data_IF_621416010741
#
_entry.id   IF_621416010741
#
_cell.length_a   1.000
_cell.length_b   1.000
_cell.length_c   1.000
_cell.angle_alpha   90.00
_cell.angle_beta   90.00
_cell.angle_gamma   90.00
#
_symmetry.space_group_name_H-M   'P 1'
#
loop_
_entity.id
_entity.type
_entity.pdbx_description
1 polymer ?
#
# COMPACT_ATOMS: atom_id res chain seq x y z
N UNK A 1 -4.67 -11.92 13.53
CA UNK A 1 -3.65 -10.78 13.46
C UNK A 1 -3.25 -11.05 11.86
N UNK A 2 -2.52 -10.55 10.91
CA UNK A 2 -1.63 -10.64 9.94
C UNK A 2 -1.08 -10.00 9.22
N UNK A 3 0.19 -9.98 8.42
CA UNK A 3 1.03 -9.42 7.93
C UNK A 3 0.45 -8.33 7.35
N UNK A 4 1.43 -7.35 6.98
CA UNK A 4 0.76 -5.85 6.06
C UNK A 4 2.27 -5.27 5.60
N UNK A 5 2.19 -5.18 4.21
CA UNK A 5 3.23 -4.31 3.57
C UNK A 5 2.66 -2.84 3.36
N UNK A 6 3.36 -1.81 3.65
CA UNK A 6 2.69 -0.47 3.01
C UNK A 6 4.29 0.03 2.21
N UNK A 7 4.37 0.14 1.43
CA UNK A 7 4.91 0.43 0.15
C UNK A 7 4.65 2.20 -0.30
N UNK A 8 5.30 3.55 -0.01
CA UNK A 8 5.03 4.41 -0.44
C UNK A 8 5.73 5.08 -1.46
N UNK A 9 5.55 6.15 -2.24
CA UNK A 9 6.57 7.05 -2.71
C UNK A 9 6.22 8.26 -3.05
N UNK A 10 6.95 8.85 -2.87
CA UNK A 10 6.46 10.54 -3.21
C UNK A 10 6.06 11.06 -1.98
N UNK A 11 5.66 10.46 -1.11
CA UNK A 11 4.88 11.28 0.13
C UNK A 11 5.47 12.56 1.13
N UNK A 12 4.71 12.94 1.72
CA UNK A 12 5.14 14.15 2.80
C UNK A 12 5.89 13.10 4.40
N UNK A 13 7.03 14.09 4.63
CA UNK A 13 7.50 13.09 5.79
C UNK A 13 6.83 12.71 7.22
N UNK A 14 5.40 14.10 7.37
CA UNK A 14 4.36 13.42 8.42
C UNK A 14 3.74 12.00 8.21
N UNK A 15 3.75 11.63 7.07
CA UNK A 15 2.90 10.37 6.68
C UNK A 15 4.06 9.59 7.14
N UNK A 16 5.26 9.20 6.92
CA UNK A 16 6.59 8.41 6.92
C UNK A 16 6.45 8.25 8.43
N UNK A 17 6.62 9.18 9.08
CA UNK A 17 6.79 9.19 10.39
C UNK A 17 5.41 8.44 11.43
N UNK A 18 4.33 8.63 10.42
CA UNK A 18 3.35 8.27 11.38
C UNK A 18 3.05 7.17 11.14
N UNK A 19 3.44 6.26 9.46
CA UNK A 19 3.31 5.02 9.68
C UNK A 19 4.26 3.91 10.39
N UNK A 20 5.53 4.94 10.73
CA UNK A 20 6.68 4.16 11.43
C UNK A 20 6.27 4.13 13.17
N UNK A 21 4.67 4.47 13.71
CA UNK A 21 4.52 4.37 15.03
C UNK A 21 3.86 3.24 14.75
N UNK A 22 3.69 2.30 14.21
CA UNK A 22 2.68 0.92 13.80
C UNK A 22 3.70 -0.28 13.04
N UNK A 23 4.30 0.46 12.02
CA UNK A 23 5.68 -0.54 11.61
C UNK A 23 6.39 0.19 11.28
N UNK A 24 7.05 -0.99 10.65
CA UNK A 24 9.12 -1.17 10.61
C UNK A 24 9.50 -0.85 9.52
N UNK A 25 9.93 0.48 9.35
CA UNK A 25 10.84 0.42 7.89
C UNK A 25 11.49 0.08 7.40
N UNK A 26 11.74 -0.80 6.81
CA UNK A 26 13.43 -1.46 6.53
C UNK A 26 13.88 -1.23 5.69
N UNK A 27 13.48 -0.53 4.58
CA UNK A 27 13.69 -0.01 3.61
C UNK A 27 12.61 2.15 3.12
N UNK A 28 13.65 2.76 2.41
CA UNK A 28 12.98 3.63 2.24
C UNK A 28 11.72 4.37 1.82
N UNK A 29 10.31 4.13 2.69
CA UNK A 29 9.28 4.39 2.17
C UNK A 29 8.63 2.92 1.93
N UNK A 30 9.66 1.81 2.33
CA UNK A 30 8.68 -0.04 2.50
C UNK A 30 8.62 -0.44 4.38
N UNK A 31 7.32 -0.18 4.36
CA UNK A 31 6.79 -0.42 5.96
C UNK A 31 6.70 -2.12 5.76
N UNK A 32 6.70 -2.71 7.05
CA UNK A 32 6.18 -4.35 7.23
C UNK A 32 5.97 -3.92 9.00
N UNK A 33 4.88 -5.08 9.04
CA UNK A 33 4.30 -5.36 10.47
C UNK A 33 3.25 -6.35 10.40
N UNK A 34 2.53 -6.97 11.73
CA UNK A 34 1.30 -7.88 11.85
C UNK A 34 0.45 -6.88 12.51
N UNK A 35 -0.55 -6.75 12.11
CA UNK A 35 -1.97 -6.45 12.44
C UNK A 35 -3.18 -6.97 12.42
N UNK A 36 -4.14 -6.24 13.42
CA UNK A 36 -5.37 -6.71 12.86
C UNK A 36 -6.14 -5.89 11.62
N UNK A 37 -7.45 -6.24 11.31
CA UNK A 37 -8.34 -6.06 10.52
C UNK A 37 -8.78 -3.89 10.41
N UNK A 38 -8.63 -4.43 12.09
CA UNK A 38 -9.14 -2.61 11.89
C UNK A 38 -8.12 -1.91 12.15
N UNK A 39 -6.56 -1.91 12.78
CA UNK A 39 -5.72 -1.31 13.11
C UNK A 39 -4.94 -1.11 11.00
N UNK A 40 -5.20 -2.17 10.62
CA UNK A 40 -4.80 -1.85 9.08
C UNK A 40 -6.03 -0.94 8.12
N UNK A 41 -6.96 -1.01 8.74
CA UNK A 41 -8.40 0.09 8.01
C UNK A 41 -7.90 1.82 8.68
N UNK A 42 -7.58 1.64 9.77
CA UNK A 42 -6.88 2.68 10.44
C UNK A 42 -6.02 3.38 9.74
N UNK A 43 -4.69 2.85 9.46
CA UNK A 43 -3.97 2.73 9.14
C UNK A 43 -4.14 3.48 7.40
N UNK A 44 -4.67 2.47 6.73
CA UNK A 44 -5.04 3.03 5.46
C UNK A 44 -5.87 4.87 5.44
N UNK A 45 -6.80 4.73 6.42
CA UNK A 45 -7.68 5.86 6.46
C UNK A 45 -6.31 7.12 6.62
N UNK A 46 -5.15 6.87 7.48
CA UNK A 46 -3.78 7.94 7.83
C UNK A 46 -3.37 8.12 5.99
N UNK A 47 -3.07 6.86 5.62
CA UNK A 47 -2.46 6.98 3.88
C UNK A 47 -3.26 7.83 3.21
N UNK A 48 -4.48 7.38 3.34
CA UNK A 48 -5.00 8.57 2.32
C UNK A 48 -5.03 10.17 2.61
N UNK A 49 -5.65 10.09 4.29
CA UNK A 49 -5.58 11.57 4.71
C UNK A 49 -4.40 12.80 4.55
N UNK A 50 -3.15 11.44 5.01
CA UNK A 50 -1.56 12.37 4.75
C UNK A 50 -1.06 12.54 3.33
N UNK A 51 -0.89 11.29 2.40
CA UNK A 51 -0.11 11.23 1.42
C UNK A 51 -0.31 12.17 0.50
N UNK A 52 -0.36 13.57 0.70
CA UNK A 52 -0.82 14.24 -0.44
C UNK A 52 -0.56 14.43 -1.70
N UNK A 53 0.31 14.61 -2.80
CA UNK A 53 0.65 14.28 -4.04
C UNK A 53 1.52 12.78 -4.48
N UNK A 54 1.81 12.12 -2.95
CA UNK A 54 2.61 10.87 -3.74
C UNK A 54 1.48 9.75 -4.04
N UNK A 55 2.22 8.67 -3.74
CA UNK A 55 1.14 7.20 -3.75
C UNK A 55 1.64 6.42 -2.91
N UNK A 56 0.42 5.09 -2.90
CA UNK A 56 0.88 4.41 -1.84
C UNK A 56 0.57 2.80 -1.92
N UNK A 57 0.98 1.58 -2.00
CA UNK A 57 0.23 0.50 -1.70
C UNK A 57 0.24 -0.58 -1.00
N UNK A 58 -0.61 -0.35 -0.11
CA UNK A 58 -0.49 -1.81 0.88
C UNK A 58 -1.50 -2.85 0.64
N UNK A 59 -0.51 -3.97 1.07
CA UNK A 59 -0.74 -5.24 0.63
C UNK A 59 -0.96 -6.42 2.53
N UNK A 60 -1.82 -7.10 2.43
CA UNK A 60 -1.80 -7.93 3.64
C UNK A 60 -1.44 -9.72 3.80
N UNK A 61 -1.26 -10.38 4.33
CA UNK A 61 -1.97 -11.64 4.25
C UNK A 61 -3.65 -11.90 4.20
N UNK A 62 -4.29 -12.70 3.81
CA UNK A 62 -5.61 -13.62 3.69
C UNK A 62 -5.44 -14.69 3.40
N UNK A 63 -6.83 -15.09 3.80
CA UNK A 63 -7.28 -16.92 3.35
C UNK A 63 -7.57 -17.07 2.25
N UNK A 64 -7.62 -16.00 0.80
CA UNK A 64 -7.59 -15.79 -0.38
C UNK A 64 -6.95 -16.94 -0.99
N UNK A 65 -6.89 -17.16 -2.39
CA UNK A 65 -6.16 -18.41 -3.41
C UNK A 65 -4.69 -17.35 -3.29
N UNK A 66 -4.88 -16.27 -4.03
CA UNK A 66 -3.57 -15.98 -3.68
C UNK A 66 -2.68 -15.28 -2.71
N UNK A 67 -3.28 -16.13 -1.51
CA UNK A 67 -2.77 -15.38 0.36
C UNK A 67 -2.67 -14.32 0.24
N UNK A 68 -2.63 -13.28 -0.11
CA UNK A 68 -2.36 -11.91 0.22
C UNK A 68 -3.95 -11.06 -0.47
N UNK A 69 -4.16 -10.11 -0.11
CA UNK A 69 -4.56 -8.82 -1.12
C UNK A 69 -3.69 -7.76 -0.94
N UNK A 70 -4.19 -6.29 -1.84
CA UNK A 70 -3.69 -5.13 -1.83
C UNK A 70 -4.60 -4.73 -1.95
N UNK A 71 -4.38 -3.30 -2.38
CA UNK A 71 -5.31 -1.51 -2.59
C UNK A 71 -4.19 -0.88 -2.36
N UNK A 72 -4.31 0.35 -3.78
CA UNK A 72 -3.45 1.16 -3.83
C UNK A 72 -4.35 2.95 -3.48
N UNK A 73 -3.63 3.58 -3.78
CA UNK A 73 -4.12 5.11 -3.34
C UNK A 73 -2.93 5.78 -4.46
N UNK A 74 -3.61 7.21 -4.78
CA UNK A 74 -3.09 7.88 -5.54
C UNK A 74 -2.58 7.44 -7.24
N UNK A 75 -1.50 8.31 -8.04
CA UNK A 75 -1.18 7.99 -9.37
C UNK A 75 -0.17 7.21 -9.18
N UNK A 76 -0.02 6.17 -9.92
CA UNK A 76 1.50 5.07 -10.13
C UNK A 76 0.95 4.68 -11.35
N UNK A 77 1.83 4.28 -12.51
CA UNK A 77 2.05 3.38 -13.65
C UNK A 77 1.87 1.71 -13.29
N UNK A 78 1.95 1.51 -12.10
CA UNK A 78 1.43 0.07 -12.02
C UNK A 78 0.10 0.37 -11.13
N UNK A 79 -0.94 -0.41 -12.36
CA UNK A 79 -2.15 -0.46 -11.46
C UNK A 79 -2.76 -1.94 -11.66
N UNK A 80 -3.73 -1.61 -10.48
CA UNK A 80 -4.17 -3.38 -9.97
C UNK A 80 -5.73 -3.56 -11.17
N UNK A 81 -5.17 -4.68 -11.71
CA UNK A 81 -6.13 -5.05 -12.65
C UNK A 81 -7.03 -6.46 -12.05
N UNK A 82 -8.17 -6.42 -12.45
CA UNK A 82 -8.82 -7.75 -11.86
C UNK A 82 -8.73 -8.89 -13.50
N UNK A 83 -8.68 -9.86 -13.07
CA UNK A 83 -8.28 -10.79 -14.03
C UNK A 83 -8.92 -12.01 -13.80
N UNK A 84 -10.52 -12.68 -14.29
CA UNK A 84 -11.43 -13.31 -13.63
C UNK A 84 -10.95 -13.74 -12.15
N UNK A 85 -11.52 -12.73 -11.27
CA UNK A 85 -11.00 -12.23 -9.82
C UNK A 85 -9.57 -12.86 -9.14
N UNK A 86 -8.61 -12.80 -10.07
CA UNK A 86 -7.30 -12.63 -9.13
C UNK A 86 -6.88 -11.21 -9.84
N UNK A 87 -6.50 -10.15 -8.39
CA UNK A 87 -6.00 -9.29 -8.54
C UNK A 87 -4.54 -9.55 -8.97
N UNK A 88 -4.26 -8.95 -10.13
CA UNK A 88 -3.00 -8.43 -10.69
C UNK A 88 -2.20 -6.95 -11.21
N UNK A 89 -0.98 -6.59 -11.73
CA UNK A 89 -0.72 -5.43 -11.71
C UNK A 89 -0.01 -5.35 -13.15
N UNK A 90 -1.21 -3.97 -13.68
CA UNK A 90 -0.58 -4.01 -15.02
C UNK A 90 -0.09 -3.03 -15.15
N UNK A 91 1.11 -3.10 -15.63
CA UNK A 91 2.27 -1.60 -15.69
C UNK A 91 2.05 -1.16 -17.17
N UNK A 92 1.21 0.20 -16.74
CA UNK A 92 1.04 1.15 -18.24
C UNK A 92 2.34 2.05 -18.67
N UNK A 93 2.68 2.07 -20.22
CA UNK A 93 3.24 2.44 -20.83
C UNK A 93 3.63 3.86 -20.35
N UNK A 94 5.03 4.43 -20.76
CA UNK A 94 5.17 6.01 -20.35
C UNK A 94 3.99 6.86 -21.66
N UNK A 95 3.62 7.34 -21.43
CA UNK A 95 2.47 8.55 -21.99
C UNK A 95 3.78 9.16 -23.26
N UNK A 96 4.08 9.13 -23.98
CA UNK A 96 4.81 9.23 -24.68
C UNK A 96 4.82 11.28 -25.11
N UNK A 97 5.72 11.97 -24.83
CA UNK A 97 5.97 13.48 -24.68
C UNK A 97 5.25 13.70 -26.48
#
# INVERSE_FOLDING_TARGET
MSMVVVVTENVPPRLRGRLAVWLLEVRAGVYVGDTSKRIREMIWQQITQLGGSGNAVMAWATNTESGFEFQTWGENRRIPVDLDGLRLVSFLPVENQ
#
